data_IF_615846584520
#
_entry.id   IF_615846584520
#
_cell.length_a   1.000
_cell.length_b   1.000
_cell.length_c   1.000
_cell.angle_alpha   90.00
_cell.angle_beta   90.00
_cell.angle_gamma   90.00
#
_symmetry.space_group_name_H-M   'P 1'
#
loop_
_entity.id
_entity.type
_entity.pdbx_description
1 polymer ?
#
# COMPACT_ATOMS: atom_id res chain seq x y z
N UNK A 1 -1.82 -42.47 -38.87
CA UNK A 1 -2.57 -41.11 -39.89
C UNK A 1 -2.68 -39.96 -38.98
N UNK A 2 -1.78 -39.81 -38.40
CA UNK A 2 -0.72 -38.52 -38.78
C UNK A 2 -1.74 -37.11 -38.05
N UNK A 3 -2.07 -36.85 -36.87
CA UNK A 3 -1.83 -35.25 -36.42
C UNK A 3 -0.85 -35.12 -36.21
N UNK A 4 -0.58 -34.02 -37.63
CA UNK A 4 0.71 -32.93 -37.29
C UNK A 4 0.47 -31.74 -38.13
N UNK A 5 0.62 -30.56 -37.53
CA UNK A 5 0.46 -29.73 -38.25
C UNK A 5 0.05 -28.71 -37.37
N UNK A 6 0.12 -27.04 -36.46
CA UNK A 6 1.95 -26.35 -36.52
C UNK A 6 2.10 -25.74 -35.73
N UNK A 7 2.38 -25.64 -34.63
CA UNK A 7 2.35 -24.77 -33.26
C UNK A 7 3.63 -23.43 -34.10
N UNK A 8 3.56 -22.49 -34.70
CA UNK A 8 3.71 -21.16 -35.01
C UNK A 8 3.84 -20.46 -34.14
N UNK A 9 5.71 -20.05 -33.93
CA UNK A 9 5.32 -19.23 -32.55
C UNK A 9 5.56 -17.68 -33.03
N UNK A 10 4.30 -16.83 -32.29
CA UNK A 10 4.28 -15.59 -32.45
C UNK A 10 4.86 -14.75 -31.32
N UNK A 11 6.27 -14.49 -31.07
CA UNK A 11 6.61 -13.44 -29.96
C UNK A 11 6.11 -12.37 -30.15
N UNK A 12 5.15 -11.87 -29.15
CA UNK A 12 5.07 -10.64 -29.20
C UNK A 12 4.62 -10.01 -27.95
N UNK A 13 5.27 -9.61 -26.99
CA UNK A 13 5.62 -9.52 -25.81
C UNK A 13 3.95 -9.80 -24.96
N UNK A 14 4.24 -10.11 -24.05
CA UNK A 14 3.47 -10.52 -22.63
C UNK A 14 3.57 -9.56 -21.57
N UNK A 15 3.36 -8.25 -21.78
CA UNK A 15 2.85 -7.65 -20.67
C UNK A 15 1.94 -8.40 -19.81
N UNK A 16 2.40 -9.21 -18.38
CA UNK A 16 1.95 -9.55 -17.62
C UNK A 16 1.07 -8.96 -16.89
N UNK A 17 -0.23 -9.28 -17.31
CA UNK A 17 -1.86 -8.28 -17.13
C UNK A 17 -1.52 -8.81 -15.34
N UNK A 18 -0.90 -8.22 -13.95
CA UNK A 18 -1.20 -8.15 -13.48
C UNK A 18 -2.18 -8.58 -13.08
N UNK A 19 -2.83 -9.66 -12.78
CA UNK A 19 -4.37 -9.97 -11.83
C UNK A 19 -3.95 -9.50 -10.74
N UNK A 20 -4.80 -9.11 -10.18
CA UNK A 20 -4.94 -8.18 -8.99
C UNK A 20 -5.67 -9.15 -8.31
N UNK A 21 -5.33 -9.52 -6.95
CA UNK A 21 -5.24 -10.30 -5.84
C UNK A 21 -6.49 -9.84 -4.99
N UNK A 22 -7.69 -10.27 -4.20
CA UNK A 22 -8.38 -9.90 -3.17
C UNK A 22 -7.57 -9.21 -2.13
N UNK A 23 -6.49 -9.70 -1.73
CA UNK A 23 -5.59 -8.41 -0.73
C UNK A 23 -5.32 -7.09 -0.90
N UNK A 24 -5.38 -7.07 -2.29
CA UNK A 24 -5.35 -5.36 -2.47
C UNK A 24 -6.42 -4.36 -2.70
N UNK A 25 -8.13 -5.28 -2.68
CA UNK A 25 -8.67 -4.84 -2.57
C UNK A 25 -9.20 -3.10 -2.12
N UNK A 26 -8.91 -3.24 -0.73
CA UNK A 26 -8.82 -3.09 0.55
C UNK A 26 -8.54 -1.46 0.43
N UNK A 27 -7.44 -1.25 -0.44
CA UNK A 27 -7.08 -0.03 -0.35
C UNK A 27 -7.71 1.60 -1.29
N UNK A 28 -8.11 0.44 -2.39
CA UNK A 28 -8.43 1.75 -3.06
C UNK A 28 -9.90 2.02 -2.36
N UNK A 29 -10.15 1.27 -1.91
CA UNK A 29 -11.75 1.75 -0.98
C UNK A 29 -11.56 2.73 0.23
N UNK A 30 -10.55 2.55 1.08
CA UNK A 30 -10.17 3.30 1.88
C UNK A 30 -9.37 4.80 1.16
N UNK A 31 -9.05 4.41 -0.04
CA UNK A 31 -8.24 5.72 -0.86
C UNK A 31 -9.77 6.58 -1.27
N UNK A 32 -11.07 6.19 -1.08
CA UNK A 32 -12.07 6.49 -1.76
C UNK A 32 -12.09 6.69 -3.30
N UNK A 33 -11.15 5.60 -4.22
CA UNK A 33 -11.24 5.19 -5.46
C UNK A 33 -12.67 4.08 -5.51
N UNK A 34 -13.30 4.76 -6.38
CA UNK A 34 -14.46 3.51 -7.25
C UNK A 34 -13.99 2.09 -7.35
N UNK A 35 -14.53 1.06 -6.84
CA UNK A 35 -14.45 -0.44 -7.71
C UNK A 35 -13.87 -0.35 -9.08
N UNK A 36 -12.80 -0.26 -9.57
CA UNK A 36 -12.80 -0.80 -11.02
C UNK A 36 -12.20 0.24 -11.94
N UNK A 37 -11.76 1.62 -10.73
CA UNK A 37 -10.40 2.78 -11.14
C UNK A 37 -9.68 1.74 -11.15
N UNK A 38 -9.11 1.64 -12.84
CA UNK A 38 -7.54 1.43 -12.89
C UNK A 38 -6.10 2.61 -12.17
N UNK A 39 -5.44 2.26 -11.37
CA UNK A 39 -4.77 2.97 -10.35
C UNK A 39 -3.45 3.22 -11.61
N UNK A 40 -3.15 4.72 -11.31
CA UNK A 40 -1.61 4.70 -12.74
C UNK A 40 -0.46 3.96 -12.47
N UNK A 41 0.37 3.52 -13.32
CA UNK A 41 1.34 2.58 -12.55
C UNK A 41 2.07 2.69 -11.44
N UNK A 42 2.39 4.67 -11.50
CA UNK A 42 2.91 5.24 -10.33
C UNK A 42 2.54 4.95 -9.12
N UNK A 43 0.72 5.59 -9.41
CA UNK A 43 0.52 4.86 -7.82
C UNK A 43 0.08 3.56 -7.05
N UNK A 44 0.50 2.44 -8.43
CA UNK A 44 0.57 1.30 -7.99
C UNK A 44 1.85 0.82 -7.19
N UNK A 45 2.85 1.43 -8.01
CA UNK A 45 4.28 1.55 -7.08
C UNK A 45 4.28 2.05 -5.85
N UNK A 46 3.80 3.09 -5.61
CA UNK A 46 3.63 3.96 -4.40
C UNK A 46 3.25 2.91 -3.22
N UNK A 47 1.98 2.67 -3.68
CA UNK A 47 0.79 1.25 -2.70
C UNK A 47 1.31 -0.04 -2.69
N UNK A 48 2.30 -0.21 -3.74
CA UNK A 48 3.58 -1.33 -3.57
C UNK A 48 4.43 -1.12 -2.23
N UNK A 49 5.09 -0.05 -2.63
CA UNK A 49 6.00 0.41 -1.95
C UNK A 49 5.30 0.65 0.10
N UNK A 50 4.40 1.12 0.36
CA UNK A 50 3.55 1.28 1.27
C UNK A 50 3.49 0.18 2.06
N UNK A 51 2.38 -1.13 1.04
CA UNK A 51 2.37 -2.11 1.78
C UNK A 51 3.15 -2.87 2.06
N UNK A 52 4.22 -2.96 1.42
CA UNK A 52 5.74 -4.00 1.75
C UNK A 52 6.40 -3.22 2.87
N UNK A 53 6.16 -2.31 2.82
CA UNK A 53 6.80 -1.21 4.30
C UNK A 53 6.24 -1.70 5.94
N UNK A 54 4.89 -1.06 5.45
CA UNK A 54 3.88 -1.65 6.40
C UNK A 54 4.11 -3.45 7.32
N UNK A 55 4.39 -4.08 6.29
CA UNK A 55 4.27 -5.64 6.73
C UNK A 55 5.17 -5.72 6.86
N UNK A 56 6.63 -5.40 6.74
CA UNK A 56 7.47 -5.28 7.74
C UNK A 56 7.78 -4.48 9.33
N UNK A 57 7.31 -3.65 9.28
CA UNK A 57 7.59 -2.34 10.41
C UNK A 57 6.43 -2.51 11.37
N UNK A 58 4.94 -2.94 10.91
CA UNK A 58 4.06 -3.30 12.07
C UNK A 58 4.04 -4.78 12.81
N UNK A 59 3.83 -4.33 14.15
CA UNK A 59 4.23 -5.78 15.30
C UNK A 59 3.11 -5.61 16.08
N UNK A 60 2.88 -7.04 16.30
CA UNK A 60 1.60 -7.10 17.23
C UNK A 60 2.12 -6.73 18.61
N UNK A 61 3.16 -6.36 18.94
CA UNK A 61 2.86 -5.78 20.41
C UNK A 61 3.27 -3.90 20.04
N UNK A 62 2.73 -3.69 18.67
CA UNK A 62 2.58 -1.90 18.62
C UNK A 62 0.83 -1.33 19.39
N UNK A 63 1.40 -0.36 20.05
CA UNK A 63 0.42 0.48 20.55
C UNK A 63 -0.56 1.63 19.27
N UNK A 64 -1.81 1.43 19.58
CA UNK A 64 -2.40 1.94 18.27
C UNK A 64 -1.49 3.20 18.02
N UNK A 65 -0.58 4.34 18.59
CA UNK A 65 -0.20 5.72 18.30
C UNK A 65 1.03 4.85 17.52
N UNK A 66 1.27 4.07 17.97
CA UNK A 66 2.88 3.38 17.23
C UNK A 66 2.23 3.11 15.80
N UNK A 67 1.33 2.17 15.82
CA UNK A 67 0.69 1.92 14.29
C UNK A 67 0.93 2.94 13.71
N UNK A 68 0.22 3.47 14.11
CA UNK A 68 -0.40 4.93 13.01
C UNK A 68 0.55 5.86 12.58
N UNK A 69 1.45 5.77 13.58
CA UNK A 69 2.71 6.53 13.12
C UNK A 69 3.82 5.74 11.85
N UNK A 70 3.58 4.69 12.35
CA UNK A 70 4.08 3.78 11.18
C UNK A 70 3.29 3.96 9.76
N UNK A 71 2.63 3.73 10.07
CA UNK A 71 1.29 4.46 8.91
C UNK A 71 2.26 5.38 8.39
N UNK A 72 1.79 6.65 9.22
CA UNK A 72 2.33 7.75 8.21
C UNK A 72 3.63 7.84 7.57
N UNK A 73 4.62 7.43 8.54
CA UNK A 73 6.04 6.87 8.04
C UNK A 73 6.21 6.54 7.03
N UNK A 74 5.61 5.13 6.59
CA UNK A 74 5.47 4.44 5.73
C UNK A 74 4.49 5.26 3.84
N UNK A 75 3.55 6.24 4.43
CA UNK A 75 2.68 6.88 3.66
C UNK A 75 4.01 7.81 3.15
N UNK A 76 4.14 8.68 3.97
CA UNK A 76 5.63 9.59 3.41
C UNK A 76 6.52 9.35 2.43
N UNK A 77 6.93 7.87 3.01
CA UNK A 77 8.31 6.99 2.40
C UNK A 77 8.04 6.89 0.85
N UNK A 78 6.74 6.01 0.99
CA UNK A 78 6.06 5.95 -0.79
C UNK A 78 6.27 7.03 -1.73
N UNK A 79 5.62 8.16 -1.10
CA UNK A 79 5.03 8.97 -1.68
C UNK A 79 5.93 10.47 -2.42
N UNK A 80 6.98 10.49 -1.09
CA UNK A 80 8.14 11.42 -0.76
C UNK A 80 9.52 10.81 -1.15
N UNK A 81 9.32 9.29 -0.84
CA UNK A 81 11.23 9.01 -0.64
C UNK A 81 11.39 8.70 0.44
N UNK A 82 12.53 8.04 0.93
CA UNK A 82 12.66 7.60 2.48
C UNK A 82 13.35 8.99 2.89
N UNK A 83 13.94 9.54 2.08
CA UNK A 83 15.00 10.46 2.75
C UNK A 83 13.93 11.69 3.38
N UNK A 84 12.53 12.06 2.89
CA UNK A 84 12.02 13.01 3.65
C UNK A 84 11.65 12.43 5.27
N UNK A 85 11.64 11.42 5.41
CA UNK A 85 11.17 10.58 6.71
C UNK A 85 12.64 10.34 7.62
N UNK A 86 14.01 10.73 6.84
CA UNK A 86 14.89 10.63 7.58
C UNK A 86 15.37 12.21 7.94
N UNK A 87 14.49 13.06 7.64
CA UNK A 87 15.43 14.35 7.44
C UNK A 87 14.87 15.16 9.08
N UNK A 88 15.69 15.96 9.80
CA UNK A 88 15.18 16.33 10.90
C UNK A 88 14.00 16.78 11.51
N UNK A 89 12.99 17.36 10.35
CA UNK A 89 11.79 18.49 10.25
C UNK A 89 10.82 17.01 10.04
N UNK A 90 11.12 15.97 9.74
CA UNK A 90 9.83 15.22 9.55
C UNK A 90 9.35 14.29 10.74
N UNK A 91 10.20 14.53 12.05
CA UNK A 91 9.75 13.87 12.83
C UNK A 91 8.27 14.90 13.67
N UNK A 92 8.39 16.01 13.52
CA UNK A 92 7.12 17.19 13.92
C UNK A 92 5.58 16.76 12.96
N UNK A 93 6.46 16.86 11.29
CA UNK A 93 5.06 16.49 10.33
C UNK A 93 4.84 15.68 10.61
N UNK A 94 5.32 14.07 11.05
CA UNK A 94 4.80 13.00 12.06
C UNK A 94 3.62 13.11 12.54
N UNK A 95 4.44 13.20 13.73
CA UNK A 95 3.42 13.35 14.85
C UNK A 95 2.13 14.54 14.77
N UNK A 96 2.42 15.36 13.96
CA UNK A 96 0.91 16.42 13.80
C UNK A 96 0.14 15.68 13.08
N UNK A 97 0.62 14.98 11.83
CA UNK A 97 -0.47 14.34 11.18
C UNK A 97 -0.79 12.79 11.79
N UNK A 98 -0.12 12.13 12.82
CA UNK A 98 -0.30 11.12 13.56
C UNK A 98 -1.50 11.59 14.49
N UNK A 99 -1.42 12.71 14.97
CA UNK A 99 -2.30 13.24 16.03
C UNK A 99 -3.52 14.16 15.48
N UNK A 100 -3.49 14.41 14.10
CA UNK A 100 -4.87 14.32 13.63
C UNK A 100 -5.36 13.53 12.71
N UNK A 101 -4.70 12.02 12.56
CA UNK A 101 -5.28 10.55 12.35
C UNK A 101 -6.18 10.36 13.88
N UNK A 102 -5.45 10.14 14.75
CA UNK A 102 -5.94 9.70 16.14
C UNK A 102 -7.53 10.57 16.51
N UNK A 103 -7.35 11.85 16.50
CA UNK A 103 -8.50 12.44 17.15
C UNK A 103 -9.93 12.84 15.84
N UNK A 104 -9.55 12.38 14.94
CA UNK A 104 -10.24 11.91 13.73
C UNK A 104 -10.79 10.46 13.75
N UNK A 105 -12.32 10.22 14.44
CA UNK A 105 -12.67 9.24 14.42
C UNK A 105 -13.15 8.55 13.34
N UNK A 106 -13.17 9.45 11.74
CA UNK A 106 -12.74 8.59 10.64
C UNK A 106 -11.89 8.13 10.20
N UNK A 107 -10.99 8.58 10.15
CA UNK A 107 -9.21 8.72 10.02
C UNK A 107 -8.84 7.80 10.67
N UNK A 108 -9.15 7.86 12.11
CA UNK A 108 -8.92 6.60 13.40
C UNK A 108 -9.18 5.35 12.97
N UNK A 109 -10.60 4.96 12.11
CA UNK A 109 -11.19 3.84 11.67
C UNK A 109 -10.30 3.29 10.63
N UNK A 110 -10.23 4.24 9.77
CA UNK A 110 -9.71 3.88 8.80
C UNK A 110 -8.24 3.12 8.61
N UNK A 111 -7.32 3.60 9.50
CA UNK A 111 -5.62 3.69 10.38
C UNK A 111 -5.67 2.61 10.91
N UNK A 112 -7.05 2.22 11.79
CA UNK A 112 -7.21 0.82 12.59
C UNK A 112 -7.71 -0.27 11.33
N UNK A 113 -8.54 -0.08 10.44
CA UNK A 113 -8.57 -1.40 9.48
C UNK A 113 -7.69 -1.59 8.65
N UNK A 114 -6.75 -0.56 8.49
CA UNK A 114 -5.06 -0.71 7.52
C UNK A 114 -4.47 -1.55 8.80
N UNK A 115 -4.11 -1.25 10.01
CA UNK A 115 -3.61 -2.40 11.01
C UNK A 115 -3.72 -3.46 10.82
N UNK A 116 -5.42 -3.67 11.13
CA UNK A 116 -6.04 -5.17 11.18
C UNK A 116 -5.30 -5.99 10.01
N UNK A 117 -5.50 -5.47 8.80
CA UNK A 117 -5.17 -6.37 7.75
C UNK A 117 -3.45 -6.80 7.57
N UNK A 118 -2.87 -6.03 8.18
CA UNK A 118 -1.44 -6.61 8.23
C UNK A 118 -1.17 -7.06 9.87
N UNK A 119 -1.89 -7.29 10.94
CA UNK A 119 -2.13 -8.27 12.00
C UNK A 119 -1.97 -9.59 11.74
N UNK A 120 -2.71 -9.84 11.28
CA UNK A 120 -2.73 -11.59 10.45
C UNK A 120 -1.62 -11.66 9.33
N UNK A 121 -0.87 -11.35 9.06
CA UNK A 121 0.05 -11.33 7.92
C UNK A 121 1.43 -12.16 8.47
#
# INVERSE_FOLDING_TARGET
MEAQLEIEKCSVGRSAKRQWLPSKEFFPLILGKDFGEELKEEEAEKLELFEKGLANELKKEDTIEQAVTKIVKMALAAEFGPSLVAAKGAKQMVETITCGILTDSQLRRQALIIVDRFAHA
#
